data_IF_233603861789
#
_entry.id   IF_233603861789
#
_cell.length_a   1.000
_cell.length_b   1.000
_cell.length_c   1.000
_cell.angle_alpha   90.00
_cell.angle_beta   90.00
_cell.angle_gamma   90.00
#
_symmetry.space_group_name_H-M   'P 1'
#
loop_
_entity.id
_entity.type
_entity.pdbx_description
1 polymer ?
#
# COMPACT_ATOMS: atom_id res chain seq x y z
N UNK A 1 0.06 1.22 -6.34
CA UNK A 1 -0.50 1.47 -4.80
C UNK A 1 -1.34 2.51 -4.79
N UNK A 2 -2.53 1.57 -3.77
CA UNK A 2 -3.70 3.06 -3.55
C UNK A 2 -3.83 2.64 -2.83
N UNK A 3 -4.84 3.85 -1.77
CA UNK A 3 -4.99 3.49 -0.45
C UNK A 3 -6.63 3.08 -0.62
N UNK A 4 -7.20 2.09 -0.11
CA UNK A 4 -8.60 1.39 0.17
C UNK A 4 -9.33 1.88 0.61
N UNK A 5 -9.56 3.80 0.50
CA UNK A 5 -10.79 4.29 0.98
C UNK A 5 -11.47 4.19 -0.32
N UNK A 6 -11.83 3.37 -0.74
CA UNK A 6 -12.47 2.78 -1.60
C UNK A 6 -13.31 1.67 -1.55
N UNK A 7 -15.06 1.98 -2.37
CA UNK A 7 -15.30 0.65 -2.18
C UNK A 7 -15.28 -0.51 -3.01
N UNK A 8 -15.56 -1.68 -2.79
CA UNK A 8 -15.42 -3.05 -4.36
C UNK A 8 -15.54 -2.42 -5.69
N UNK A 9 -16.21 -1.33 -6.01
CA UNK A 9 -17.03 -0.75 -7.46
C UNK A 9 -15.57 -0.04 -8.05
N UNK A 10 -15.10 0.37 -7.16
CA UNK A 10 -14.21 1.93 -7.25
C UNK A 10 -12.94 1.01 -7.60
N UNK A 11 -12.75 -0.14 -6.53
CA UNK A 11 -11.14 -0.65 -6.69
C UNK A 11 -11.60 -2.08 -7.96
N UNK A 12 -12.51 -1.78 -8.73
CA UNK A 12 -12.70 -2.53 -9.93
C UNK A 12 -12.27 -2.01 -11.05
N UNK A 13 -12.89 -0.25 -10.98
CA UNK A 13 -12.81 0.28 -11.88
C UNK A 13 -11.22 0.63 -11.93
N UNK A 14 -10.60 0.94 -10.76
CA UNK A 14 -8.91 1.03 -10.73
C UNK A 14 -8.41 -0.10 -11.33
N UNK A 15 -8.60 -1.48 -11.40
CA UNK A 15 -7.94 -3.25 -11.64
C UNK A 15 -8.40 -2.62 -13.35
N UNK A 16 -9.70 -2.70 -13.65
CA UNK A 16 -9.69 -2.64 -15.05
C UNK A 16 -9.11 -1.70 -15.84
N UNK A 17 -9.17 -0.29 -15.29
CA UNK A 17 -8.48 0.67 -16.16
C UNK A 17 -6.84 -0.24 -16.16
N UNK A 18 -6.31 -0.11 -15.12
CA UNK A 18 -4.90 -0.64 -15.24
C UNK A 18 -4.64 -1.69 -15.70
N UNK A 19 -5.23 -3.12 -15.87
CA UNK A 19 -5.05 -3.72 -16.51
C UNK A 19 -5.07 -3.48 -18.23
N UNK A 20 -6.59 -2.54 -18.48
CA UNK A 20 -6.77 -2.63 -19.87
C UNK A 20 -5.76 -1.85 -20.43
N UNK A 21 -4.99 -0.81 -20.03
CA UNK A 21 -3.63 0.05 -20.20
C UNK A 21 -2.85 -0.99 -20.39
N UNK A 22 -2.44 -1.94 -19.69
CA UNK A 22 -1.43 -3.03 -20.11
C UNK A 22 -2.00 -3.65 -21.32
N UNK A 23 -3.31 -3.95 -21.14
CA UNK A 23 -3.27 -4.97 -22.60
C UNK A 23 -3.29 -3.69 -23.90
N UNK A 24 -3.80 -2.57 -24.03
CA UNK A 24 -3.61 -1.58 -24.88
C UNK A 24 -2.30 -1.60 -25.77
N UNK A 25 -2.86 -0.37 -26.64
CA UNK A 25 -1.57 -0.19 -27.56
C UNK A 25 -1.20 0.66 -26.93
N UNK A 26 -1.98 1.59 -25.66
CA UNK A 26 -1.04 2.87 -25.07
C UNK A 26 -0.42 2.48 -24.12
N UNK A 27 -0.38 1.64 -23.70
CA UNK A 27 1.03 1.23 -22.90
C UNK A 27 2.42 1.38 -23.52
N UNK A 28 2.87 2.47 -22.89
CA UNK A 28 4.24 2.80 -23.09
C UNK A 28 5.53 3.24 -21.75
N UNK A 29 5.83 2.27 -21.58
CA UNK A 29 6.69 1.76 -20.01
C UNK A 29 7.85 2.92 -20.17
N UNK A 30 7.35 3.64 -19.16
CA UNK A 30 9.19 4.58 -18.69
C UNK A 30 10.24 3.84 -17.83
N UNK A 31 9.67 2.73 -17.44
CA UNK A 31 11.09 2.14 -16.33
C UNK A 31 11.48 0.94 -17.72
N UNK A 32 12.48 0.15 -16.86
CA UNK A 32 12.55 -1.29 -17.66
C UNK A 32 11.87 -2.66 -17.72
N UNK A 33 10.82 -2.46 -17.11
CA UNK A 33 10.01 -3.19 -16.22
C UNK A 33 8.05 -3.26 -16.26
N UNK A 34 7.61 -3.66 -16.59
CA UNK A 34 5.94 -3.39 -16.18
C UNK A 34 5.60 -4.26 -15.23
N UNK A 35 5.42 -3.59 -13.79
CA UNK A 35 5.19 -4.21 -13.24
C UNK A 35 3.37 -4.30 -12.68
N UNK A 36 3.01 -5.66 -13.35
CA UNK A 36 1.90 -5.56 -13.54
C UNK A 36 1.10 -6.49 -12.18
N UNK A 37 1.09 -5.37 -10.85
CA UNK A 37 0.58 -6.06 -9.45
C UNK A 37 0.24 -5.01 -9.16
N UNK A 38 -1.76 -4.75 -8.86
CA UNK A 38 -2.12 -3.96 -8.32
C UNK A 38 -2.24 -4.58 -6.22
N UNK A 39 -2.08 -3.22 -5.33
CA UNK A 39 -1.93 -3.61 -4.50
C UNK A 39 -2.82 -2.00 -4.03
N UNK A 40 -3.76 -2.49 -3.09
CA UNK A 40 -4.86 -2.03 -2.20
C UNK A 40 -4.26 -1.95 -0.56
N UNK A 41 -4.43 -1.15 0.44
CA UNK A 41 -4.35 -0.96 1.45
C UNK A 41 -5.29 -0.80 2.19
N UNK A 42 -5.37 -1.90 3.64
CA UNK A 42 -6.91 -2.22 4.29
C UNK A 42 -6.78 -2.11 5.03
N UNK A 43 -7.96 -1.07 5.86
CA UNK A 43 -7.78 -1.33 7.41
C UNK A 43 -7.39 -2.73 8.01
N UNK A 44 -6.74 -2.74 9.22
CA UNK A 44 -6.56 -4.41 9.65
C UNK A 44 -6.27 -4.66 11.16
N UNK A 45 -7.32 -4.82 11.47
CA UNK A 45 -7.43 -5.50 13.15
C UNK A 45 -8.39 -6.50 13.61
N UNK A 46 -8.07 -7.55 13.74
CA UNK A 46 -8.96 -8.66 13.38
C UNK A 46 -9.45 -9.22 15.04
N UNK A 47 -10.78 -9.83 15.31
CA UNK A 47 -10.88 -10.06 16.41
C UNK A 47 -11.86 -11.35 16.18
N UNK A 48 -12.32 -12.10 17.10
CA UNK A 48 -13.45 -12.71 17.08
C UNK A 48 -14.67 -12.35 17.24
N UNK A 49 -14.71 -11.34 17.93
CA UNK A 49 -15.59 -10.37 18.51
C UNK A 49 -15.13 -9.36 17.73
N UNK A 50 -16.62 -8.53 16.47
CA UNK A 50 -16.46 -7.60 15.55
C UNK A 50 -16.14 -6.13 16.73
N UNK A 51 -17.13 -6.22 18.20
CA UNK A 51 -16.96 -5.10 18.35
C UNK A 51 -15.74 -4.56 18.87
N UNK A 52 -14.92 -5.65 19.44
CA UNK A 52 -13.78 -5.52 20.05
C UNK A 52 -12.97 -5.39 19.05
N UNK A 53 -12.86 -5.75 17.99
CA UNK A 53 -12.17 -6.17 16.85
C UNK A 53 -12.17 -4.40 16.50
N UNK A 54 -13.59 -3.64 16.26
CA UNK A 54 -13.48 -2.22 16.44
C UNK A 54 -13.38 -1.28 17.02
N UNK A 55 -13.26 -1.84 18.67
CA UNK A 55 -12.84 -0.69 19.77
C UNK A 55 -11.17 -0.79 19.78
N UNK A 56 -10.30 -1.77 19.31
CA UNK A 56 -8.80 -1.85 19.35
C UNK A 56 -8.25 -1.43 18.20
N UNK A 57 -8.98 -0.91 16.98
CA UNK A 57 -8.56 -1.21 15.50
C UNK A 57 -9.14 0.48 15.04
N UNK A 58 -10.03 0.94 15.42
CA UNK A 58 -10.53 1.82 14.77
C UNK A 58 -10.10 3.07 15.19
N UNK A 59 -9.35 3.94 16.31
CA UNK A 59 -9.00 4.65 16.51
C UNK A 59 -7.57 4.70 15.68
N UNK A 60 -6.87 4.06 15.81
CA UNK A 60 -5.70 4.02 14.82
C UNK A 60 -5.59 3.95 13.26
N UNK A 61 -7.00 3.45 13.22
CA UNK A 61 -7.00 3.94 11.18
C UNK A 61 -7.91 5.65 11.02
N UNK A 62 -8.42 5.97 12.83
CA UNK A 62 -8.51 7.48 12.46
C UNK A 62 -7.83 8.55 12.28
N UNK A 63 -7.05 7.61 13.19
CA UNK A 63 -5.44 9.17 13.14
C UNK A 63 -4.57 8.74 12.13
N UNK A 64 -4.90 7.35 11.54
CA UNK A 64 -4.04 7.51 10.10
C UNK A 64 -4.52 8.07 8.88
N UNK A 65 -5.71 8.28 8.73
CA UNK A 65 -6.44 9.07 7.95
C UNK A 65 -6.29 10.38 8.17
N UNK A 66 -6.81 11.18 9.77
CA UNK A 66 -6.13 12.31 9.99
C UNK A 66 -4.92 12.90 9.52
N UNK A 67 -3.30 11.80 9.96
CA UNK A 67 -2.57 12.32 9.98
C UNK A 67 -2.23 12.36 8.14
N UNK A 68 -2.56 11.28 7.45
CA UNK A 68 -2.40 11.85 5.73
C UNK A 68 -3.07 13.17 5.05
N UNK A 69 -3.94 13.58 5.58
CA UNK A 69 -5.04 14.87 5.19
C UNK A 69 -3.98 15.83 5.79
N UNK A 70 -3.25 16.22 7.32
CA UNK A 70 -2.70 16.79 8.27
C UNK A 70 -1.20 17.18 7.20
N UNK A 71 -0.22 16.10 6.78
CA UNK A 71 0.42 16.06 5.99
C UNK A 71 0.56 17.04 4.70
N UNK A 72 -0.56 17.09 3.90
CA UNK A 72 -0.77 17.78 2.86
C UNK A 72 -1.08 19.34 2.89
N UNK A 73 -2.50 19.29 3.77
CA UNK A 73 -2.93 20.30 4.42
C UNK A 73 -2.58 20.93 5.65
N UNK A 74 -1.83 20.64 6.23
CA UNK A 74 -1.18 21.72 7.50
C UNK A 74 0.33 21.95 7.10
N UNK A 75 1.03 22.91 7.69
CA UNK A 75 2.28 23.37 8.04
C UNK A 75 2.85 22.59 9.15
N UNK A 76 3.82 21.44 8.85
CA UNK A 76 4.89 21.14 9.45
C UNK A 76 6.20 21.47 9.49
N UNK A 77 6.53 21.58 11.12
CA UNK A 77 7.67 21.93 11.42
C UNK A 77 8.80 20.82 12.13
N UNK A 78 9.18 20.44 11.07
CA UNK A 78 10.13 19.43 11.04
C UNK A 78 10.88 19.00 13.31
N UNK A 79 10.65 17.94 13.50
CA UNK A 79 10.93 17.94 15.20
C UNK A 79 10.47 18.99 16.00
N UNK A 80 8.81 19.40 15.49
CA UNK A 80 7.95 20.10 16.47
C UNK A 80 6.60 20.07 16.26
N UNK A 81 6.19 19.59 15.26
CA UNK A 81 4.59 19.26 15.05
C UNK A 81 4.17 17.92 15.79
N UNK A 82 2.69 17.72 16.05
CA UNK A 82 2.57 16.82 17.35
C UNK A 82 1.40 16.08 16.53
N UNK A 83 1.27 15.28 15.11
CA UNK A 83 0.54 15.41 14.89
C UNK A 83 -0.79 14.17 15.42
N UNK A 84 -0.33 13.58 16.95
CA UNK A 84 -0.86 12.49 17.73
C UNK A 84 -1.77 13.66 18.53
N UNK A 85 -0.79 14.86 19.22
CA UNK A 85 -1.50 15.32 20.11
C UNK A 85 -2.90 16.13 19.32
N UNK A 86 -2.55 16.63 18.01
CA UNK A 86 -4.05 17.56 17.32
C UNK A 86 -4.76 16.64 17.11
N UNK A 87 -4.51 15.59 17.21
CA UNK A 87 -5.50 14.65 16.59
C UNK A 87 -6.28 13.60 18.33
N UNK A 88 -5.74 13.78 19.41
CA UNK A 88 -5.97 13.45 20.23
C UNK A 88 -7.25 14.63 21.09
N UNK A 89 -7.16 16.21 20.61
CA UNK A 89 -7.37 17.30 20.58
C UNK A 89 -9.07 16.96 19.81
N UNK A 90 -8.68 16.60 18.20
CA UNK A 90 -9.80 16.69 17.87
C UNK A 90 -11.06 15.45 17.69
N UNK A 91 -10.08 14.32 18.17
CA UNK A 91 -11.16 13.40 18.40
C UNK A 91 -12.36 13.29 19.10
N UNK A 92 -13.36 12.97 18.76
CA UNK A 92 -14.99 13.08 19.62
C UNK A 92 -15.86 12.86 18.57
N UNK A 93 -17.02 12.83 19.17
CA UNK A 93 -18.32 12.71 18.50
C UNK A 93 -18.65 13.31 17.46
N UNK A 94 -17.69 14.89 17.14
CA UNK A 94 -17.90 15.78 16.14
C UNK A 94 -16.92 15.02 14.77
N UNK A 95 -15.74 14.48 15.45
CA UNK A 95 -15.13 13.68 13.91
C UNK A 95 -15.74 12.34 13.16
N UNK A 96 -16.07 12.53 11.81
CA UNK A 96 -16.89 11.86 11.35
C UNK A 96 -16.40 10.72 11.24
N UNK A 97 -16.92 9.14 11.84
CA UNK A 97 -16.35 7.61 11.18
C UNK A 97 -16.86 7.49 10.09
N UNK A 98 -15.66 7.71 9.49
CA UNK A 98 -15.63 6.45 8.13
C UNK A 98 -14.97 5.27 8.44
N UNK A 99 -15.84 4.17 7.49
CA UNK A 99 -15.89 3.19 7.27
C UNK A 99 -14.70 2.32 7.78
N UNK A 100 -14.11 1.96 8.24
CA UNK A 100 -12.79 0.81 7.98
C UNK A 100 -12.47 -0.30 7.79
N UNK A 101 -12.96 -0.64 6.33
CA UNK A 101 -13.22 -2.08 5.39
C UNK A 101 -11.73 -2.60 6.05
N UNK A 102 -11.80 -3.71 6.72
CA UNK A 102 -10.95 -4.88 7.03
C UNK A 102 -10.56 -4.92 8.84
N UNK A 103 -11.15 -3.70 9.32
CA UNK A 103 -11.05 -3.63 11.17
C UNK A 103 -12.52 -4.97 11.43
N UNK A 104 -12.79 -6.00 11.69
CA UNK A 104 -13.69 -6.89 12.08
C UNK A 104 -13.51 -9.02 12.21
N UNK A 105 -14.18 -9.47 12.23
CA UNK A 105 -13.48 -10.79 12.74
C UNK A 105 -12.82 -11.34 11.30
N UNK A 106 -12.25 -12.78 11.38
CA UNK A 106 -11.72 -13.44 10.56
C UNK A 106 -12.83 -13.37 9.04
N UNK A 107 -13.90 -13.80 9.49
CA UNK A 107 -15.13 -13.89 8.50
C UNK A 107 -15.27 -12.72 7.27
N UNK A 108 -15.57 -12.02 8.21
CA UNK A 108 -15.21 -10.31 7.68
C UNK A 108 -14.19 -10.23 6.75
N UNK A 109 -13.12 -9.90 7.10
CA UNK A 109 -12.05 -9.98 6.20
C UNK A 109 -11.54 -10.83 5.04
N UNK A 110 -11.94 -12.51 5.29
CA UNK A 110 -12.00 -13.23 4.15
C UNK A 110 -12.66 -12.25 3.32
N UNK A 111 -13.98 -12.67 3.67
CA UNK A 111 -15.08 -11.55 2.44
C UNK A 111 -14.76 -10.67 1.87
N UNK A 112 -13.95 -9.49 2.41
CA UNK A 112 -13.61 -8.28 2.06
C UNK A 112 -12.14 -8.87 0.96
N UNK A 113 -11.15 -9.42 1.16
CA UNK A 113 -10.70 -10.06 0.43
C UNK A 113 -10.78 -10.79 -0.66
N UNK A 114 -11.76 -11.82 -0.75
CA UNK A 114 -12.58 -12.11 -1.83
C UNK A 114 -13.15 -11.05 -2.70
N UNK A 115 -13.57 -10.00 -2.31
CA UNK A 115 -13.89 -8.89 -3.57
C UNK A 115 -12.92 -8.07 -3.71
N UNK A 116 -12.03 -8.31 -3.21
CA UNK A 116 -10.88 -7.15 -3.79
C UNK A 116 -10.26 -8.35 -4.69
N UNK A 117 -9.97 -10.11 -4.95
CA UNK A 117 -9.53 -10.48 -5.79
C UNK A 117 -10.64 -10.72 -6.66
N UNK A 118 -11.64 -10.80 -6.42
CA UNK A 118 -12.31 -10.46 -7.64
C UNK A 118 -12.90 -9.07 -8.20
N UNK A 119 -12.52 -7.99 -7.70
CA UNK A 119 -12.57 -6.91 -8.83
C UNK A 119 -10.43 -7.02 -9.31
N UNK A 120 -10.01 -7.69 -9.03
CA UNK A 120 -8.63 -7.93 -9.67
C UNK A 120 -7.33 -7.31 -9.29
N UNK A 121 -7.83 -7.36 -7.82
CA UNK A 121 -6.89 -6.70 -6.78
C UNK A 121 -5.47 -7.88 -6.59
N UNK A 122 -4.48 -8.04 -6.45
CA UNK A 122 -3.40 -8.78 -6.41
C UNK A 122 -3.23 -8.89 -5.44
N UNK A 123 -3.05 -7.63 -4.27
CA UNK A 123 -2.24 -7.87 -3.15
C UNK A 123 -3.11 -6.73 -2.09
N UNK A 124 -2.73 -7.20 -0.95
CA UNK A 124 -3.83 -6.12 0.09
C UNK A 124 -2.59 -5.83 0.82
N UNK A 125 -2.31 -4.60 1.33
CA UNK A 125 -1.32 -3.67 2.06
C UNK A 125 -2.05 -4.11 3.49
N UNK A 126 -1.73 -4.35 4.61
CA UNK A 126 -2.38 -4.74 5.90
C UNK A 126 -1.73 -3.02 6.60
N UNK A 127 -2.96 -2.03 7.38
CA UNK A 127 -2.75 -0.94 7.70
C UNK A 127 -3.08 -1.07 8.91
N UNK A 128 -2.49 -1.43 10.19
CA UNK A 128 -2.53 -1.82 11.79
C UNK A 128 -1.58 -1.04 12.13
N UNK A 129 -0.82 -0.56 12.05
CA UNK A 129 -0.09 0.45 12.71
C UNK A 129 -0.07 1.95 12.45
N UNK A 130 -1.72 2.57 12.80
CA UNK A 130 -2.02 4.00 13.18
C UNK A 130 -2.05 3.71 14.55
N UNK A 131 -1.70 5.23 14.99
CA UNK A 131 -1.60 5.60 16.02
C UNK A 131 -0.77 4.53 17.38
N UNK A 132 -1.46 4.61 17.94
CA UNK A 132 -1.19 4.36 19.59
C UNK A 132 -2.09 2.83 19.58
N UNK A 133 -2.25 2.16 18.45
CA UNK A 133 -2.46 0.63 18.74
C UNK A 133 -1.28 -0.28 19.34
N UNK A 134 -1.78 -0.91 20.55
CA UNK A 134 -1.12 -1.80 21.43
C UNK A 134 -0.73 -3.24 20.90
N UNK A 135 0.36 -3.26 20.51
CA UNK A 135 1.41 -4.22 20.33
C UNK A 135 0.54 -5.75 20.39
N UNK A 136 0.52 -6.05 21.16
CA UNK A 136 0.19 -7.31 21.78
C UNK A 136 -1.39 -7.17 20.91
N UNK A 137 -2.42 -6.33 20.60
CA UNK A 137 -3.68 -6.52 19.76
C UNK A 137 -2.88 -6.74 18.14
N UNK A 138 -1.91 -5.96 17.79
CA UNK A 138 -1.62 -6.29 16.65
C UNK A 138 -0.92 -7.62 16.29
N UNK A 139 -0.18 -8.34 17.22
CA UNK A 139 0.16 -9.78 17.62
C UNK A 139 -1.16 -10.81 17.18
N UNK A 140 -1.94 -10.61 18.32
CA UNK A 140 -3.28 -11.03 17.81
C UNK A 140 -4.14 -10.72 16.98
N UNK A 141 -4.17 -9.88 16.27
CA UNK A 141 -4.63 -9.99 14.98
C UNK A 141 -3.96 -10.75 13.28
N UNK A 142 -2.62 -10.31 13.18
CA UNK A 142 -1.69 -11.10 12.89
C UNK A 142 -1.93 -12.93 13.09
N UNK A 143 -2.16 -13.28 14.23
CA UNK A 143 -1.65 -14.78 14.60
C UNK A 143 -3.39 -15.45 13.77
N UNK A 144 -4.27 -14.43 14.09
CA UNK A 144 -5.58 -14.86 13.61
C UNK A 144 -6.17 -14.62 11.94
N UNK A 145 -5.21 -13.68 11.73
CA UNK A 145 -5.09 -13.45 9.91
C UNK A 145 -4.43 -15.30 9.78
N UNK A 146 -3.10 -15.60 10.29
CA UNK A 146 -2.39 -16.74 9.54
C UNK A 146 -3.10 -17.70 10.05
N UNK A 147 -3.90 -18.07 11.02
CA UNK A 147 -4.78 -19.18 11.59
C UNK A 147 -6.15 -19.50 10.73
N UNK A 148 -6.94 -18.18 10.29
CA UNK A 148 -8.21 -18.93 9.92
C UNK A 148 -8.51 -17.87 8.65
N UNK A 149 -7.76 -16.47 8.33
CA UNK A 149 -7.94 -15.77 7.01
C UNK A 149 -7.06 -16.14 5.74
N UNK A 150 -5.67 -16.86 6.22
CA UNK A 150 -4.44 -17.21 5.04
C UNK A 150 -4.63 -18.13 4.55
N UNK A 151 -5.44 -19.34 4.92
CA UNK A 151 -5.52 -20.78 4.30
C UNK A 151 -6.54 -20.68 3.34
N UNK A 152 -7.78 -19.95 3.55
CA UNK A 152 -8.72 -19.44 2.10
C UNK A 152 -7.65 -18.93 0.94
N UNK A 153 -6.33 -18.12 0.95
CA UNK A 153 -5.93 -18.05 -0.34
C UNK A 153 -4.54 -18.51 -0.81
N UNK A 154 -3.73 -18.71 0.59
CA UNK A 154 -2.57 -19.25 0.31
C UNK A 154 -2.05 -20.47 -0.62
N UNK A 155 -2.99 -21.53 -0.66
CA UNK A 155 -2.95 -22.71 -1.69
C UNK A 155 -2.86 -22.35 -3.26
N UNK A 156 -3.75 -21.13 -3.54
CA UNK A 156 -4.01 -20.80 -4.59
C UNK A 156 -3.29 -19.86 -5.74
N UNK A 157 -2.44 -19.32 -4.38
CA UNK A 157 -1.80 -17.72 -4.87
C UNK A 157 -1.00 -18.24 -6.13
N UNK A 158 0.11 -19.15 -6.06
CA UNK A 158 1.19 -19.05 -6.77
C UNK A 158 0.44 -19.56 -7.96
N UNK A 159 -0.46 -20.71 -8.51
CA UNK A 159 -1.11 -21.09 -9.49
C UNK A 159 -1.81 -19.55 -10.26
N UNK A 160 -2.63 -18.53 -9.69
CA UNK A 160 -2.99 -17.36 -9.38
C UNK A 160 -2.22 -16.70 -10.20
N UNK A 161 -1.17 -16.59 -9.31
CA UNK A 161 0.18 -15.13 -10.42
C UNK A 161 0.30 -15.99 -11.35
N UNK A 162 0.69 -17.00 -11.70
CA UNK A 162 1.63 -17.89 -12.60
C UNK A 162 0.32 -17.55 -14.04
N UNK A 163 -0.18 -17.59 -14.00
CA UNK A 163 -1.67 -17.53 -14.98
C UNK A 163 -1.54 -16.38 -15.45
N UNK A 164 -1.81 -15.25 -14.06
CA UNK A 164 -1.58 -13.81 -15.12
C UNK A 164 -0.72 -13.44 -15.28
N UNK A 165 0.57 -13.65 -14.96
CA UNK A 165 1.72 -13.58 -15.47
C UNK A 165 1.76 -14.22 -17.00
N UNK A 166 1.38 -15.04 -17.62
CA UNK A 166 1.35 -16.02 -18.65
C UNK A 166 0.01 -15.10 -19.58
N UNK A 167 -1.15 -14.63 -19.02
CA UNK A 167 -1.59 -14.05 -20.12
C UNK A 167 -1.24 -12.70 -20.33
N UNK A 168 -0.50 -11.98 -19.34
CA UNK A 168 0.60 -10.31 -19.67
C UNK A 168 1.20 -10.59 -20.11
N UNK A 169 2.07 -11.63 -20.60
CA UNK A 169 3.13 -11.63 -20.86
C UNK A 169 3.25 -11.29 -22.68
N UNK A 170 2.65 -11.17 -23.40
CA UNK A 170 2.64 -11.21 -24.85
C UNK A 170 2.27 -9.16 -24.63
N UNK A 171 1.76 -9.04 -23.64
CA UNK A 171 0.90 -7.45 -23.65
C UNK A 171 2.35 -6.59 -23.56
N UNK A 172 2.54 -7.17 -22.08
CA UNK A 172 4.11 -6.47 -21.82
C UNK A 172 5.02 -6.54 -23.06
N UNK A 173 5.26 -7.60 -23.63
CA UNK A 173 6.30 -7.29 -24.68
C UNK A 173 6.56 -6.19 -26.26
N UNK A 174 4.89 -6.40 -26.22
CA UNK A 174 4.33 -5.71 -27.21
C UNK A 174 4.75 -4.16 -26.30
N UNK A 175 4.52 -3.55 -24.65
CA UNK A 175 4.28 -2.32 -24.34
C UNK A 175 5.96 -2.23 -24.27
N UNK A 176 7.26 -2.94 -23.88
CA UNK A 176 8.35 -3.00 -24.09
C UNK A 176 9.09 -2.37 -25.45
N UNK A 177 8.29 -3.28 -26.50
CA UNK A 177 8.89 -2.93 -27.78
C UNK A 177 8.66 -1.00 -27.77
N UNK A 178 7.52 -0.77 -27.70
CA UNK A 178 6.81 0.81 -27.85
C UNK A 178 7.83 1.59 -27.05
N UNK A 179 8.68 1.35 -25.66
CA UNK A 179 9.08 2.13 -25.35
C UNK A 179 10.69 2.91 -25.94
N UNK A 180 10.56 4.09 -25.94
CA UNK A 180 11.85 4.65 -25.84
C UNK A 180 12.56 4.74 -24.94
N UNK A 181 13.94 4.27 -25.68
CA UNK A 181 15.29 4.02 -24.59
C UNK A 181 15.88 4.85 -24.77
N UNK A 182 16.43 5.52 -23.66
CA UNK A 182 17.37 6.87 -23.12
C UNK A 182 18.73 6.14 -23.57
N UNK A 183 19.62 7.15 -24.22
CA UNK A 183 20.99 7.16 -24.37
C UNK A 183 21.58 6.75 -22.71
N UNK A 184 22.45 5.89 -22.76
CA UNK A 184 23.05 5.94 -21.53
C UNK A 184 24.40 6.96 -21.36
N UNK A 185 24.21 7.77 -20.21
CA UNK A 185 24.72 9.14 -19.70
C UNK A 185 26.04 8.72 -20.21
N UNK A 186 26.96 9.59 -21.24
CA UNK A 186 28.36 9.61 -21.01
C UNK A 186 29.16 9.97 -20.04
N UNK A 187 29.97 9.67 -19.61
CA UNK A 187 30.79 9.99 -18.32
C UNK A 187 31.05 11.17 -17.92
N UNK A 188 31.32 12.10 -19.15
CA UNK A 188 31.11 13.79 -18.89
C UNK A 188 29.58 14.25 -18.48
N UNK A 189 28.84 13.47 -18.69
CA UNK A 189 27.39 13.84 -18.52
C UNK A 189 27.10 13.32 -17.33
N UNK A 190 27.34 12.61 -16.39
CA UNK A 190 27.38 11.91 -14.90
C UNK A 190 27.71 13.53 -14.34
N UNK A 191 26.63 14.33 -13.29
CA UNK A 191 26.89 14.87 -12.42
C UNK A 191 28.28 14.54 -11.39
N UNK A 192 29.03 15.39 -11.37
CA UNK A 192 29.82 15.12 -10.14
C UNK A 192 29.30 15.47 -8.89
N UNK A 193 29.38 14.79 -8.03
CA UNK A 193 28.39 15.09 -6.12
C UNK A 193 29.96 15.02 -5.31
N UNK A 194 29.57 17.12 -5.33
CA UNK A 194 30.72 17.24 -4.20
C UNK A 194 30.78 16.72 -3.37
N UNK A 195 31.67 16.46 -2.45
CA UNK A 195 31.91 16.22 -0.82
C UNK A 195 31.21 17.05 0.06
N UNK A 196 31.16 16.71 1.11
CA UNK A 196 30.10 17.91 2.20
C UNK A 196 31.21 18.42 3.12
N UNK A 197 32.66 17.81 3.13
CA UNK A 197 33.19 17.96 3.65
C UNK A 197 34.89 17.46 3.03
N UNK A 198 36.12 17.93 3.53
CA UNK A 198 37.32 17.30 2.88
C UNK A 198 37.33 16.35 3.14
N UNK A 199 38.29 15.30 2.45
CA UNK A 199 39.21 14.24 2.51
C UNK A 199 39.34 14.14 4.14
N UNK A 200 39.49 12.99 4.53
CA UNK A 200 40.58 13.12 6.05
C UNK A 200 41.97 13.01 5.37
N UNK A 201 43.18 13.50 6.47
CA UNK A 201 44.73 13.62 5.49
C UNK A 201 45.19 12.21 5.33
N UNK A 202 44.68 11.51 6.28
CA UNK A 202 45.35 9.79 6.53
C UNK A 202 44.66 8.91 5.23
N UNK A 203 43.77 9.55 4.44
CA UNK A 203 42.81 8.73 3.11
C UNK A 203 43.62 9.40 2.18
N UNK A 204 44.33 10.31 1.95
CA UNK A 204 45.19 10.94 0.89
C UNK A 204 46.44 10.12 0.59
N UNK A 205 46.41 9.25 0.14
CA UNK A 205 47.68 8.37 -0.69
C UNK A 205 48.85 9.37 -0.91
N UNK A 206 50.57 9.58 -0.21
CA UNK A 206 51.34 10.55 -0.35
C UNK A 206 51.59 10.36 -1.49
#
# INVERSE_FOLDING_TARGET
>A
LAFSFVDPDEAKTWADTYYDIIRSDECVPIGHSVNANLAMVAGFSLHRDADEAMRRGIDGFQFFRYAVNALVANETRPGRSNLWGEYEELRGPELPTIGAPGIGTPEDYTALVKEFESAGVDQVIFLQQGGKNEHKHICESLELFGEEVLPHFAPYRDERVAQKELELAPYIEAALERKQWMTPLTDGEIPIVPPSQARESFYVKS
#
